data_IF_799730402299
#
_entry.id   IF_799730402299
#
_cell.length_a   1.000
_cell.length_b   1.000
_cell.length_c   1.000
_cell.angle_alpha   90.00
_cell.angle_beta   90.00
_cell.angle_gamma   90.00
#
_symmetry.space_group_name_H-M   'P 1'
#
loop_
_entity.id
_entity.type
_entity.pdbx_description
1 polymer ?
#
# COMPACT_ATOMS: atom_id res chain seq x y z
N UNK A 1 4.32 7.24 12.24
CA UNK A 1 5.09 5.87 11.71
C UNK A 1 6.10 5.88 12.78
N UNK A 2 6.65 4.58 13.11
CA UNK A 2 8.04 4.10 13.77
C UNK A 2 9.20 5.15 12.75
N UNK A 3 10.15 5.98 13.12
CA UNK A 3 11.15 6.57 12.22
C UNK A 3 11.76 5.23 11.05
N UNK A 4 12.06 5.94 9.91
CA UNK A 4 12.57 4.96 9.01
C UNK A 4 11.64 3.74 8.54
N UNK A 5 10.49 3.60 8.52
CA UNK A 5 9.78 2.56 7.21
C UNK A 5 10.21 3.67 5.97
N UNK A 6 10.53 3.19 5.32
CA UNK A 6 10.30 3.35 3.45
C UNK A 6 8.83 3.03 3.10
N UNK A 7 8.32 3.62 2.77
CA UNK A 7 7.36 2.99 1.34
C UNK A 7 7.93 2.24 0.08
N UNK A 8 8.09 1.65 -0.49
CA UNK A 8 7.95 0.84 -1.77
C UNK A 8 6.81 1.44 -2.83
N UNK A 9 7.38 1.83 -4.10
CA UNK A 9 6.68 1.92 -5.64
C UNK A 9 7.43 1.47 -6.56
N UNK A 10 6.21 1.31 -7.23
CA UNK A 10 6.74 1.03 -8.71
C UNK A 10 6.63 1.52 -9.73
N UNK A 11 7.07 2.00 -10.41
CA UNK A 11 7.39 2.72 -11.30
C UNK A 11 7.43 2.65 -12.84
N UNK A 12 6.30 2.85 -13.37
CA UNK A 12 6.67 2.13 -14.83
C UNK A 12 6.76 3.32 -16.14
N UNK A 13 8.01 3.34 -16.75
CA UNK A 13 8.20 4.33 -17.56
C UNK A 13 8.41 4.08 -18.94
N UNK A 14 8.20 4.57 -19.51
CA UNK A 14 8.47 4.25 -21.31
C UNK A 14 9.88 4.46 -21.95
N UNK A 15 10.31 3.40 -22.47
CA UNK A 15 11.77 3.46 -22.80
C UNK A 15 12.63 4.84 -23.64
N UNK A 16 11.76 5.38 -24.45
CA UNK A 16 12.43 6.80 -24.82
C UNK A 16 11.31 7.51 -25.33
N UNK A 17 10.84 8.96 -25.33
CA UNK A 17 10.80 10.45 -25.60
C UNK A 17 10.39 11.02 -24.62
N UNK A 18 10.62 12.18 -24.74
CA UNK A 18 9.76 13.41 -23.87
C UNK A 18 9.73 13.67 -22.27
N UNK A 19 9.77 14.62 -21.70
CA UNK A 19 9.22 14.53 -20.32
C UNK A 19 7.55 13.89 -20.00
N UNK A 20 7.10 12.85 -20.27
CA UNK A 20 6.23 12.56 -20.38
C UNK A 20 5.82 12.12 -18.72
N UNK A 21 4.53 12.24 -18.13
CA UNK A 21 4.06 11.95 -16.69
C UNK A 21 4.48 10.38 -16.55
N UNK A 22 5.30 9.88 -15.94
CA UNK A 22 5.58 8.73 -15.40
C UNK A 22 4.55 7.85 -14.98
N UNK A 23 4.12 6.39 -15.24
CA UNK A 23 2.98 5.58 -14.30
C UNK A 23 3.30 5.36 -12.81
N UNK A 24 3.23 5.60 -12.05
CA UNK A 24 3.44 5.32 -10.64
C UNK A 24 1.97 4.56 -10.10
N UNK A 25 2.46 3.36 -10.23
CA UNK A 25 2.08 2.45 -9.51
C UNK A 25 1.87 2.62 -7.57
N UNK A 26 1.46 3.19 -7.06
CA UNK A 26 1.41 3.57 -5.58
C UNK A 26 0.79 2.11 -5.16
N UNK A 27 1.01 1.29 -4.13
CA UNK A 27 0.60 1.17 -3.07
C UNK A 27 -0.12 1.87 -2.28
N UNK A 28 -1.11 1.72 -1.67
CA UNK A 28 -2.10 2.41 -0.32
C UNK A 28 -3.05 3.41 -0.92
N UNK A 29 -4.43 2.89 -0.89
CA UNK A 29 -5.36 3.13 -0.59
C UNK A 29 -5.55 2.95 0.60
N UNK A 30 -5.83 3.36 1.94
CA UNK A 30 -6.57 2.75 2.93
C UNK A 30 -8.42 2.90 2.58
N UNK A 31 -8.64 1.50 2.25
CA UNK A 31 -10.12 1.90 1.99
C UNK A 31 -10.83 1.16 3.31
N UNK A 32 -12.39 1.69 3.57
CA UNK A 32 -13.57 0.30 4.69
C UNK A 32 -12.59 -1.01 3.87
N UNK A 33 -12.11 -1.80 4.22
CA UNK A 33 -11.42 -3.16 3.75
C UNK A 33 -9.84 -3.21 4.19
N UNK A 34 -9.53 -2.55 3.96
CA UNK A 34 -7.76 -2.42 3.89
C UNK A 34 -7.10 -1.63 2.79
N UNK A 35 -6.07 -2.24 2.26
CA UNK A 35 -5.36 -1.58 1.72
C UNK A 35 -5.49 -2.29 0.18
N UNK A 36 -5.46 -1.25 -1.04
CA UNK A 36 -5.49 -1.52 -2.34
C UNK A 36 -4.01 -0.90 -3.11
N UNK A 37 -4.03 -1.72 -4.52
CA UNK A 37 -3.28 -1.29 -5.12
C UNK A 37 -3.82 0.05 -6.08
N UNK A 38 -3.13 1.15 -6.23
CA UNK A 38 -3.32 2.10 -7.01
C UNK A 38 -2.55 2.47 -8.21
N UNK A 39 -3.32 2.63 -9.49
CA UNK A 39 -2.55 3.60 -10.56
C UNK A 39 -2.49 4.89 -10.48
N UNK A 40 -1.34 5.75 -10.29
CA UNK A 40 -1.09 7.27 -10.62
C UNK A 40 -0.62 7.73 -11.66
N UNK A 41 -0.89 8.59 -12.53
CA UNK A 41 0.05 9.65 -13.40
C UNK A 41 0.77 10.40 -12.11
N UNK A 42 2.31 10.40 -12.67
CA UNK A 42 3.18 10.82 -11.32
C UNK A 42 3.83 11.71 -12.06
N UNK A 43 5.03 12.65 -12.13
CA UNK A 43 6.17 13.17 -12.46
C UNK A 43 7.23 11.71 -11.56
N UNK A 44 8.09 12.23 -12.53
CA UNK A 44 9.76 11.09 -12.51
C UNK A 44 9.72 11.19 -10.92
N UNK A 45 10.02 10.58 -9.92
CA UNK A 45 10.41 11.05 -8.86
C UNK A 45 12.16 11.24 -9.02
N UNK A 46 12.55 10.60 -10.25
CA UNK A 46 14.17 10.63 -9.94
C UNK A 46 14.57 12.11 -9.82
N UNK A 47 15.13 12.54 -9.01
CA UNK A 47 15.31 14.00 -7.81
C UNK A 47 14.78 14.33 -6.67
N UNK A 48 13.69 13.91 -6.80
CA UNK A 48 13.04 13.87 -5.41
C UNK A 48 13.66 13.55 -3.97
N UNK A 49 14.10 14.29 -3.02
CA UNK A 49 14.39 14.60 -1.76
C UNK A 49 13.78 13.37 -1.00
N UNK A 50 12.42 12.54 -1.09
CA UNK A 50 12.17 11.21 -0.85
C UNK A 50 12.79 10.06 -1.49
N UNK A 51 13.33 10.04 -2.35
CA UNK A 51 13.54 8.53 -3.05
C UNK A 51 15.17 8.63 -2.08
N UNK A 52 15.05 7.25 -1.79
CA UNK A 52 16.01 6.74 -1.35
C UNK A 52 17.02 5.65 -1.76
N UNK A 53 16.08 4.85 -2.61
CA UNK A 53 17.15 4.11 -3.67
C UNK A 53 15.76 3.73 -4.61
N UNK A 54 16.66 3.47 -5.96
CA UNK A 54 15.21 2.93 -7.19
C UNK A 54 16.31 1.90 -7.54
N UNK A 55 15.42 0.90 -7.98
CA UNK A 55 16.18 -0.67 -8.77
C UNK A 55 15.20 -0.80 -9.98
N UNK A 56 15.89 -1.63 -10.69
CA UNK A 56 15.42 -1.45 -12.20
C UNK A 56 14.52 -3.07 -12.16
N UNK A 57 13.36 -3.24 -12.06
CA UNK A 57 12.90 -4.56 -11.79
C UNK A 57 12.73 -5.42 -13.37
N UNK A 58 12.44 -4.17 -14.29
CA UNK A 58 12.71 -5.46 -15.53
C UNK A 58 12.43 -4.35 -16.68
N UNK A 59 11.72 -4.70 -18.16
CA UNK A 59 10.82 -4.22 -19.33
C UNK A 59 9.68 -5.20 -19.46
N UNK A 60 8.51 -4.35 -19.71
CA UNK A 60 7.44 -4.96 -20.50
C UNK A 60 7.40 -4.02 -21.59
N UNK A 61 6.34 -4.94 -22.54
CA UNK A 61 5.66 -4.50 -23.83
C UNK A 61 5.06 -3.38 -23.74
N UNK A 62 5.12 -2.16 -24.08
CA UNK A 62 4.42 -0.78 -24.45
C UNK A 62 3.18 -1.01 -24.26
N UNK A 63 2.50 -1.58 -25.14
CA UNK A 63 1.09 -2.27 -25.54
C UNK A 63 0.30 -1.99 -24.63
N UNK A 64 0.37 -2.49 -23.97
CA UNK A 64 -0.27 -2.90 -22.91
C UNK A 64 -0.02 -3.02 -20.88
N UNK A 65 0.98 -2.56 -20.66
CA UNK A 65 1.74 -2.24 -19.41
C UNK A 65 1.53 -2.08 -18.93
N UNK A 66 0.29 -0.70 -18.20
CA UNK A 66 -0.58 -0.17 -17.36
C UNK A 66 -1.54 -1.32 -17.27
N UNK A 67 -2.68 -2.13 -17.94
CA UNK A 67 -3.18 -2.71 -17.83
C UNK A 67 -2.56 -4.44 -16.95
N UNK A 68 -1.64 -4.76 -17.52
CA UNK A 68 -0.42 -5.73 -16.82
C UNK A 68 -0.23 -5.85 -15.65
N UNK A 69 -0.11 -4.78 -15.20
CA UNK A 69 0.53 -4.13 -14.02
C UNK A 69 0.08 -4.12 -13.45
N UNK A 70 -1.36 -3.80 -13.72
CA UNK A 70 -2.72 -3.41 -12.73
C UNK A 70 -3.26 -4.68 -12.56
N UNK A 71 -3.39 -5.75 -13.45
CA UNK A 71 -3.72 -6.90 -12.88
C UNK A 71 -2.90 -7.56 -12.15
N UNK A 72 -1.71 -8.03 -12.68
CA UNK A 72 -0.40 -8.49 -11.61
C UNK A 72 -0.32 -7.75 -10.03
N UNK A 73 -0.71 -6.59 -9.95
CA UNK A 73 -0.59 -6.07 -8.34
C UNK A 73 -1.87 -6.53 -8.21
N UNK A 74 -3.10 -6.51 -8.29
CA UNK A 74 -4.49 -6.60 -7.78
C UNK A 74 -4.52 -8.06 -7.36
N UNK A 75 -4.08 -8.90 -8.26
CA UNK A 75 -3.85 -10.38 -7.81
C UNK A 75 -3.38 -10.63 -6.72
N UNK A 76 -2.05 -9.69 -6.16
CA UNK A 76 -0.99 -9.73 -4.68
C UNK A 76 -2.21 -9.73 -3.80
N UNK A 77 -1.83 -10.23 -2.51
CA UNK A 77 -2.85 -10.14 -1.62
C UNK A 77 -2.50 -8.83 -0.52
N UNK A 78 -2.92 -8.21 -0.44
CA UNK A 78 -2.59 -7.02 0.56
C UNK A 78 -3.37 -6.76 1.99
N UNK A 79 -2.43 -6.22 2.84
CA UNK A 79 -3.08 -6.27 4.41
C UNK A 79 -4.69 -6.02 4.32
N UNK A 80 -5.54 -6.68 5.46
CA UNK A 80 -6.48 -6.32 5.32
C UNK A 80 -6.77 -5.11 6.18
N UNK A 81 -7.82 -4.39 6.70
CA UNK A 81 -7.91 -3.63 7.68
C UNK A 81 -7.52 -4.13 9.20
N UNK A 82 -6.85 -3.73 9.78
CA UNK A 82 -6.76 -3.90 11.30
C UNK A 82 -6.51 -2.55 12.06
N UNK A 83 -6.92 -1.99 11.48
CA UNK A 83 -7.91 -0.56 13.03
C UNK A 83 -8.77 -0.20 12.48
N UNK A 84 -9.47 -0.02 13.42
CA UNK A 84 -10.64 0.41 13.33
C UNK A 84 -11.71 1.43 14.48
N UNK A 85 -12.03 2.61 14.31
CA UNK A 85 -12.89 3.88 15.13
C UNK A 85 -13.37 2.52 16.35
N UNK A 86 -12.73 3.03 17.19
CA UNK A 86 -13.25 2.35 18.22
C UNK A 86 -14.43 2.99 19.32
N UNK A 87 -15.52 2.33 19.51
CA UNK A 87 -16.82 3.53 20.19
C UNK A 87 -16.87 3.34 21.52
N UNK A 88 -16.09 2.55 22.12
CA UNK A 88 -16.20 2.65 23.93
C UNK A 88 -15.05 3.76 24.08
N UNK A 89 -14.05 4.18 23.11
CA UNK A 89 -12.96 4.78 23.44
C UNK A 89 -12.79 6.30 22.77
N UNK A 90 -14.06 6.86 22.26
CA UNK A 90 -14.51 7.80 22.03
C UNK A 90 -14.27 8.22 20.43
N UNK A 91 -13.91 6.59 19.78
CA UNK A 91 -13.81 7.29 18.42
C UNK A 91 -12.49 6.58 17.82
N UNK A 92 -11.37 6.64 19.27
CA UNK A 92 -10.12 6.74 19.07
C UNK A 92 -9.67 5.26 18.11
N UNK A 93 -9.04 5.71 16.97
CA UNK A 93 -8.78 4.63 15.80
C UNK A 93 -7.98 3.61 16.63
N UNK A 94 -8.24 2.21 16.87
CA UNK A 94 -7.21 1.19 17.49
C UNK A 94 -6.88 0.09 16.65
N UNK A 95 -6.36 -0.72 16.77
CA UNK A 95 -6.06 -2.18 16.54
C UNK A 95 -7.38 -3.41 16.97
N UNK A 96 -7.74 -4.11 15.86
CA UNK A 96 -8.58 -5.04 16.91
C UNK A 96 -8.08 -6.27 16.38
N UNK A 97 -8.85 -7.48 17.14
CA UNK A 97 -8.84 -8.89 16.50
C UNK A 97 -9.45 -9.19 15.54
N UNK A 98 -10.50 -8.98 15.82
CA UNK A 98 -11.31 -9.69 14.72
C UNK A 98 -12.66 -8.49 14.16
N UNK A 99 -12.90 -8.74 12.74
CA UNK A 99 -13.81 -8.05 12.13
C UNK A 99 -15.00 -9.00 11.76
N UNK A 100 -16.04 -8.55 12.63
CA UNK A 100 -17.01 -9.64 13.23
C UNK A 100 -18.36 -9.07 11.62
N UNK A 101 -18.23 -7.70 11.44
CA UNK A 101 -19.10 -7.21 10.10
C UNK A 101 -18.73 -5.67 9.46
N UNK A 102 -19.06 -5.30 8.80
CA UNK A 102 -18.56 -4.10 8.21
C UNK A 102 -18.69 -3.00 9.32
N UNK A 103 -19.03 -2.99 10.57
CA UNK A 103 -19.11 -2.45 11.66
C UNK A 103 -19.36 -2.50 12.78
N UNK A 104 -18.60 -3.87 12.85
CA UNK A 104 -18.70 -4.78 14.39
C UNK A 104 -17.28 -5.32 14.39
N UNK A 105 -15.94 -4.70 15.24
CA UNK A 105 -15.16 -5.55 15.56
C UNK A 105 -15.18 -5.23 17.17
N UNK A 106 -14.21 -6.30 17.39
CA UNK A 106 -13.31 -7.06 18.61
C UNK A 106 -11.91 -6.46 18.85
N UNK A 107 -11.79 -5.49 19.71
CA UNK A 107 -10.92 -4.75 19.81
C UNK A 107 -9.82 -5.08 20.95
N UNK A 108 -8.53 -5.32 21.05
CA UNK A 108 -7.81 -5.34 22.54
C UNK A 108 -8.45 -4.62 23.79
N UNK A 109 -8.16 -5.41 24.87
CA UNK A 109 -8.44 -5.18 25.99
C UNK A 109 -6.90 -4.88 26.44
N UNK A 110 -6.75 -3.83 27.92
CA UNK A 110 -5.78 -3.15 28.34
C UNK A 110 -5.26 -4.70 28.91
N UNK A 111 -3.72 -4.67 28.35
CA UNK A 111 -2.74 -5.60 28.96
C UNK A 111 -2.53 -7.06 27.82
N UNK A 112 -3.94 -6.87 26.70
CA UNK A 112 -3.42 -7.74 25.94
C UNK A 112 -2.36 -8.15 25.02
N UNK A 113 -1.99 -8.92 24.95
CA UNK A 113 -0.91 -9.24 23.87
C UNK A 113 -1.42 -8.45 22.07
N UNK A 114 -0.61 -7.57 21.55
CA UNK A 114 -1.69 -7.03 20.48
C UNK A 114 -0.50 -8.16 19.18
N UNK A 115 -1.42 -8.53 18.35
CA UNK A 115 -0.46 -8.82 16.80
C UNK A 115 0.27 -7.76 16.86
N UNK A 116 1.67 -7.59 15.74
CA UNK A 116 1.76 -6.87 15.21
C UNK A 116 1.04 -6.51 13.43
N UNK A 117 0.85 -5.46 13.36
CA UNK A 117 0.25 -4.77 11.97
C UNK A 117 1.27 -4.86 10.95
N UNK A 118 0.49 -5.94 10.32
CA UNK A 118 1.01 -6.32 9.29
C UNK A 118 1.06 -4.93 8.23
N UNK A 119 2.12 -5.25 7.19
CA UNK A 119 2.20 -3.76 6.35
C UNK A 119 2.72 -4.39 4.83
N UNK A 120 2.28 -3.63 4.36
CA UNK A 120 2.40 -3.66 2.56
C UNK A 120 3.74 -4.24 2.44
N UNK A 121 5.12 -3.83 2.97
CA UNK A 121 6.59 -3.91 2.86
C UNK A 121 6.99 -5.47 3.45
N UNK A 122 5.85 -6.07 4.30
CA UNK A 122 5.98 -7.54 5.15
C UNK A 122 5.50 -8.46 3.76
N UNK A 123 6.60 -8.96 3.03
CA UNK A 123 6.13 -9.77 2.11
C UNK A 123 5.77 -11.44 3.00
N UNK A 124 5.17 -12.11 2.89
CA UNK A 124 4.80 -13.75 3.11
C UNK A 124 6.00 -14.25 1.96
N UNK A 125 7.03 -15.11 2.77
CA UNK A 125 7.28 -16.43 2.35
C UNK A 125 6.67 -17.60 1.99
#
# INVERSE_FOLDING_TARGET
>A
MPPDRLHHAILVQPRRTAPVPSTMLSVTLLREGGITYESKKTENPAGSRSVRSQELLGYTHSDAHLEQWNSVLSSLPTPPQQKASNPKKHGRVEPFKEKISEYQYVFYEPGEDRQPLWKCTEWVE
#
